data_IF_258787474544
#
_entry.id   IF_258787474544
#
_cell.length_a   1.000
_cell.length_b   1.000
_cell.length_c   1.000
_cell.angle_alpha   90.00
_cell.angle_beta   90.00
_cell.angle_gamma   90.00
#
_symmetry.space_group_name_H-M   'P 1'
#
loop_
_entity.id
_entity.type
_entity.pdbx_description
1 polymer ?
#
# COMPACT_ATOMS: atom_id res chain seq x y z
N UNK A 1 -32.75 -16.12 -19.78
CA UNK A 1 -33.33 -17.16 -18.92
C UNK A 1 -32.56 -17.02 -17.33
N UNK A 2 -33.34 -16.25 -16.60
CA UNK A 2 -32.94 -16.63 -14.98
C UNK A 2 -33.22 -18.05 -14.66
N UNK A 3 -32.06 -18.49 -14.10
CA UNK A 3 -32.88 -19.77 -12.83
C UNK A 3 -31.81 -20.50 -12.17
N UNK A 4 -32.21 -20.56 -10.99
CA UNK A 4 -31.80 -20.94 -9.96
C UNK A 4 -30.36 -21.22 -9.21
N UNK A 5 -29.78 -20.66 -8.61
CA UNK A 5 -29.12 -21.07 -7.66
C UNK A 5 -29.76 -20.84 -5.91
N UNK A 6 -29.84 -21.58 -4.97
CA UNK A 6 -30.67 -22.63 -4.15
C UNK A 6 -30.55 -21.29 -3.22
N UNK A 7 -31.59 -20.35 -2.81
CA UNK A 7 -31.84 -19.51 -1.59
C UNK A 7 -31.22 -19.97 0.04
N UNK A 8 -29.77 -20.38 -0.26
CA UNK A 8 -29.20 -20.10 1.29
C UNK A 8 -29.30 -18.62 1.65
N UNK A 9 -29.72 -18.82 2.89
CA UNK A 9 -29.53 -17.05 3.52
C UNK A 9 -28.40 -16.34 3.35
N UNK A 10 -27.67 -16.48 2.16
CA UNK A 10 -26.88 -15.08 2.21
C UNK A 10 -27.02 -14.08 1.13
N UNK A 11 -26.89 -12.68 1.80
CA UNK A 11 -27.21 -11.67 1.24
C UNK A 11 -26.06 -11.94 0.58
N UNK A 12 -25.76 -11.45 -0.74
CA UNK A 12 -24.91 -11.15 -1.68
C UNK A 12 -24.17 -9.92 -1.13
N UNK A 13 -23.46 -9.84 -0.60
CA UNK A 13 -22.50 -8.41 0.00
C UNK A 13 -22.16 -8.10 -1.52
N UNK A 14 -23.16 -6.63 -2.11
CA UNK A 14 -22.92 -5.68 -2.74
C UNK A 14 -21.79 -4.58 -2.60
N UNK A 15 -20.40 -5.68 -2.79
CA UNK A 15 -19.13 -4.99 -2.83
C UNK A 15 -18.51 -4.77 -4.16
N UNK A 16 -17.80 -3.99 -4.00
CA UNK A 16 -16.76 -3.90 -5.27
C UNK A 16 -15.45 -4.69 -5.09
N UNK A 17 -15.59 -5.98 -5.80
CA UNK A 17 -14.67 -7.13 -5.70
C UNK A 17 -13.55 -6.37 -7.17
N UNK A 18 -13.64 -5.25 -7.63
CA UNK A 18 -12.50 -5.20 -8.51
C UNK A 18 -13.08 -5.86 -10.54
N UNK A 19 -11.97 -5.74 -10.88
CA UNK A 19 -12.50 -6.43 -12.38
C UNK A 19 -12.61 -8.08 -12.18
N UNK A 20 -12.51 -8.48 -10.92
CA UNK A 20 -12.99 -9.92 -10.68
C UNK A 20 -14.78 -10.14 -11.30
N UNK A 21 -14.93 -9.30 -11.18
CA UNK A 21 -16.78 -9.30 -11.00
C UNK A 21 -16.84 -9.50 -12.45
N UNK A 22 -16.29 -9.47 -14.00
CA UNK A 22 -15.96 -9.40 -14.99
C UNK A 22 -15.64 -10.53 -15.14
N UNK A 23 -15.07 -11.63 -14.29
CA UNK A 23 -14.26 -13.05 -14.72
C UNK A 23 -15.55 -13.74 -13.75
N UNK A 24 -16.37 -13.59 -13.26
CA UNK A 24 -17.36 -14.45 -12.18
C UNK A 24 -18.50 -14.87 -13.11
N UNK A 25 -17.96 -15.31 -14.53
CA UNK A 25 -18.81 -16.63 -14.65
C UNK A 25 -18.59 -17.69 -14.76
N UNK A 26 -19.21 -19.03 -15.09
CA UNK A 26 -19.35 -20.39 -14.77
C UNK A 26 -17.79 -21.24 -14.65
N UNK A 27 -17.25 -20.04 -15.34
CA UNK A 27 -15.67 -20.44 -14.94
C UNK A 27 -14.62 -19.64 -15.33
N UNK A 28 -13.22 -19.51 -14.88
CA UNK A 28 -12.42 -18.74 -14.81
C UNK A 28 -11.95 -18.51 -16.04
N UNK A 29 -11.38 -17.63 -16.84
CA UNK A 29 -10.96 -17.07 -18.46
C UNK A 29 -9.45 -16.40 -17.75
N UNK A 30 -8.32 -16.96 -18.33
CA UNK A 30 -7.31 -15.85 -18.19
C UNK A 30 -7.51 -14.27 -18.92
N UNK A 31 -7.31 -13.76 -17.86
CA UNK A 31 -7.43 -12.17 -18.39
C UNK A 31 -5.92 -11.37 -18.56
N UNK A 32 -5.56 -11.11 -19.83
CA UNK A 32 -4.23 -10.17 -19.65
C UNK A 32 -3.92 -9.18 -18.59
N UNK A 33 -2.87 -9.27 -17.97
CA UNK A 33 -3.18 -7.94 -16.56
C UNK A 33 -4.20 -7.78 -15.49
N UNK A 34 -4.80 -9.33 -15.32
CA UNK A 34 -5.30 -9.59 -14.63
C UNK A 34 -5.04 -10.58 -13.33
N UNK A 35 -3.96 -11.19 -13.99
CA UNK A 35 -3.33 -12.49 -13.38
C UNK A 35 -3.35 -11.91 -11.45
N UNK A 36 -2.73 -11.17 -11.41
CA UNK A 36 -2.60 -10.84 -10.13
C UNK A 36 -3.82 -10.62 -8.66
N UNK A 37 -5.39 -11.00 -9.78
CA UNK A 37 -5.94 -11.45 -9.13
C UNK A 37 -5.94 -12.41 -7.90
N UNK A 38 -5.67 -13.98 -8.70
CA UNK A 38 -5.36 -15.17 -8.20
C UNK A 38 -4.04 -15.24 -7.70
N UNK A 39 -3.23 -14.23 -7.79
CA UNK A 39 -1.94 -14.45 -7.29
C UNK A 39 -1.88 -14.46 -5.58
N UNK A 40 -1.35 -15.20 -4.88
CA UNK A 40 -1.24 -15.37 -3.60
C UNK A 40 -0.91 -14.40 -2.94
N UNK A 41 -1.86 -13.62 -1.86
CA UNK A 41 -1.51 -12.45 -1.59
C UNK A 41 -0.18 -12.37 -0.35
N UNK A 42 -0.27 -13.13 -0.09
CA UNK A 42 1.02 -14.12 1.19
C UNK A 42 2.49 -14.52 0.44
N UNK A 43 3.21 -13.63 -0.73
CA UNK A 43 4.04 -14.52 -1.48
C UNK A 43 5.12 -14.18 -0.46
N UNK A 44 5.82 -15.45 -0.28
CA UNK A 44 7.20 -15.78 0.34
C UNK A 44 8.30 -15.14 -0.56
N UNK A 45 9.43 -13.90 0.47
CA UNK A 45 10.41 -13.44 -0.42
C UNK A 45 9.94 -12.60 -0.76
N UNK A 46 8.95 -11.70 -0.37
CA UNK A 46 9.01 -9.93 -0.38
C UNK A 46 10.16 -9.37 -0.03
N UNK A 47 10.56 -9.48 1.20
CA UNK A 47 11.73 -9.15 1.60
C UNK A 47 12.91 -9.14 0.49
N UNK A 48 13.27 -9.95 0.10
CA UNK A 48 14.42 -9.99 -0.53
C UNK A 48 14.40 -8.91 -1.72
N UNK A 49 13.13 -8.96 -2.39
CA UNK A 49 12.98 -8.21 -3.52
C UNK A 49 12.93 -6.30 -3.00
N UNK A 50 12.52 -5.92 -1.60
CA UNK A 50 12.39 -4.77 -1.87
C UNK A 50 13.61 -4.53 -0.66
N UNK A 51 14.69 -5.40 -0.19
CA UNK A 51 15.98 -4.87 0.62
C UNK A 51 16.79 -4.61 -0.87
N UNK A 52 17.12 -4.39 -1.44
CA UNK A 52 17.68 -4.19 -2.50
C UNK A 52 17.30 -2.64 -3.65
N UNK A 53 15.88 -2.24 -3.26
CA UNK A 53 14.92 -1.29 -3.33
C UNK A 53 15.28 -0.28 -2.50
N UNK A 54 15.30 -0.87 -1.04
CA UNK A 54 15.63 0.13 0.16
C UNK A 54 16.93 0.96 0.15
N UNK A 55 18.19 -0.79 -0.11
CA UNK A 55 19.60 0.15 -0.73
C UNK A 55 19.54 1.22 -1.33
N UNK A 56 18.66 0.91 -2.98
CA UNK A 56 18.87 2.29 -3.73
C UNK A 56 18.34 3.44 -3.73
N UNK A 57 17.60 3.34 -2.91
CA UNK A 57 16.94 4.52 -1.50
C UNK A 57 18.18 5.13 -0.86
N UNK A 58 18.63 4.40 -0.03
CA UNK A 58 19.37 4.97 1.15
C UNK A 58 20.55 5.41 0.10
N UNK A 59 21.06 4.84 -0.77
CA UNK A 59 22.43 5.18 -1.42
C UNK A 59 21.95 6.29 -2.34
N UNK A 60 21.00 6.74 -2.59
CA UNK A 60 20.40 8.44 -3.83
C UNK A 60 20.67 7.40 -5.22
N UNK A 61 20.42 6.18 -5.35
CA UNK A 61 20.80 5.85 -6.86
C UNK A 61 19.72 5.72 -7.58
N UNK A 62 18.43 5.57 -6.93
CA UNK A 62 17.14 6.04 -6.44
C UNK A 62 16.56 7.30 -7.73
N UNK A 63 17.21 8.36 -7.67
CA UNK A 63 17.37 9.86 -6.79
C UNK A 63 18.29 10.88 -7.23
N UNK A 64 19.51 10.65 -7.64
CA UNK A 64 20.20 11.60 -7.75
C UNK A 64 20.33 12.22 -8.58
N UNK A 65 19.69 11.61 -10.31
CA UNK A 65 19.53 12.13 -11.39
C UNK A 65 18.16 13.28 -11.54
N UNK A 66 17.33 12.93 -9.86
CA UNK A 66 16.27 14.27 -9.98
C UNK A 66 16.37 14.86 -8.16
N UNK A 67 17.07 15.14 -8.00
CA UNK A 67 17.42 16.28 -7.44
C UNK A 67 17.59 17.16 -8.42
N UNK A 68 16.26 17.41 -9.02
CA UNK A 68 15.89 19.23 -10.17
C UNK A 68 17.05 19.96 -9.09
N UNK A 69 18.21 20.73 -9.57
CA UNK A 69 18.61 21.45 -8.53
C UNK A 69 17.65 22.66 -9.28
N UNK A 70 16.85 23.03 -8.12
CA UNK A 70 15.86 23.98 -7.81
C UNK A 70 16.22 25.09 -7.14
N UNK A 71 17.27 24.88 -6.62
CA UNK A 71 17.80 26.40 -6.02
C UNK A 71 17.77 27.35 -6.76
N UNK A 72 18.37 26.96 -8.60
CA UNK A 72 18.82 28.15 -8.99
C UNK A 72 17.15 28.26 -10.31
N UNK A 73 16.17 27.46 -10.13
CA UNK A 73 14.98 27.76 -10.76
C UNK A 73 14.03 28.25 -9.70
N UNK A 74 13.88 27.91 -8.82
CA UNK A 74 12.85 28.09 -7.62
C UNK A 74 12.70 29.51 -7.50
N UNK A 75 12.56 30.49 -7.51
CA UNK A 75 13.39 32.23 -7.27
C UNK A 75 12.59 32.53 -5.65
N UNK A 76 11.05 32.39 -6.10
CA UNK A 76 10.37 32.41 -4.72
C UNK A 76 9.39 31.33 -4.87
N UNK A 77 9.89 30.25 -3.19
CA UNK A 77 8.33 29.39 -3.03
C UNK A 77 7.64 29.83 -2.21
N UNK A 78 6.50 29.68 -2.50
CA UNK A 78 5.07 30.48 -1.56
C UNK A 78 5.18 29.67 0.13
N UNK A 79 5.74 28.11 -0.21
CA UNK A 79 5.99 27.37 1.23
C UNK A 79 6.74 27.64 1.74
N UNK A 80 7.61 28.64 1.32
CA UNK A 80 8.76 29.52 2.40
C UNK A 80 8.31 30.00 3.43
N UNK A 81 7.27 30.97 3.52
CA UNK A 81 6.56 31.39 4.47
C UNK A 81 5.67 30.68 5.44
N UNK A 82 5.41 29.27 5.03
CA UNK A 82 4.18 28.40 6.02
C UNK A 82 4.94 27.78 7.27
N UNK A 83 4.79 27.83 8.04
CA UNK A 83 5.10 27.05 9.33
C UNK A 83 4.91 25.93 8.91
N UNK A 84 5.94 24.60 9.81
CA UNK A 84 5.77 23.46 9.79
C UNK A 84 4.75 22.69 9.79
N UNK A 85 4.21 23.46 10.89
CA UNK A 85 2.87 22.11 11.75
C UNK A 85 1.79 22.06 10.37
N UNK A 86 1.70 23.79 9.93
CA UNK A 86 0.07 23.70 8.32
C UNK A 86 0.54 22.94 7.79
N UNK A 87 2.09 22.55 7.07
CA UNK A 87 2.75 22.34 5.88
C UNK A 87 2.37 20.54 6.09
N UNK A 88 2.92 20.06 7.43
CA UNK A 88 2.72 19.09 8.16
C UNK A 88 1.01 18.38 7.39
N UNK A 89 0.02 19.33 8.31
CA UNK A 89 -1.22 19.12 8.20
C UNK A 89 -1.93 18.93 6.63
N UNK A 90 -1.27 19.86 5.48
CA UNK A 90 -1.67 19.91 4.28
C UNK A 90 -0.94 18.65 3.90
N UNK A 91 0.01 18.03 3.78
CA UNK A 91 0.70 16.66 3.82
C UNK A 91 0.07 15.68 3.94
N UNK A 92 -0.72 15.63 4.87
CA UNK A 92 -1.49 14.27 5.60
C UNK A 92 -2.44 14.31 5.09
N UNK A 93 -3.25 15.42 4.65
CA UNK A 93 -4.64 15.21 3.84
C UNK A 93 -4.26 15.05 2.26
N UNK A 94 -3.18 15.27 1.48
CA UNK A 94 -3.04 15.04 0.20
C UNK A 94 -2.67 13.32 0.17
N UNK A 95 -2.94 12.92 -1.29
CA UNK A 95 -2.53 11.59 -2.05
C UNK A 95 -1.40 11.52 -1.75
N UNK A 96 -0.67 10.45 -1.77
CA UNK A 96 0.22 9.48 -2.14
C UNK A 96 1.36 10.40 -3.35
N UNK A 97 0.68 10.26 -4.48
CA UNK A 97 1.05 10.93 -5.85
C UNK A 97 1.31 12.51 -5.52
N UNK A 98 0.44 12.95 -4.67
CA UNK A 98 -0.11 14.25 -5.18
C UNK A 98 0.71 14.73 -4.11
N UNK A 99 1.67 14.33 -3.07
CA UNK A 99 2.39 14.89 -2.08
C UNK A 99 3.77 14.72 -2.40
N UNK A 100 4.16 13.66 -3.60
CA UNK A 100 5.41 13.29 -4.05
C UNK A 100 5.89 14.34 -5.32
N UNK A 101 4.50 14.79 -5.69
CA UNK A 101 4.39 15.65 -6.75
C UNK A 101 5.11 17.60 -6.57
N UNK A 102 4.35 17.08 -5.15
CA UNK A 102 4.41 18.57 -4.28
C UNK A 102 5.81 18.71 -4.29
N UNK A 103 6.53 17.51 -3.68
CA UNK A 103 7.79 17.21 -2.89
C UNK A 103 8.91 18.18 -4.39
N UNK A 104 8.62 17.05 -5.63
CA UNK A 104 9.10 17.30 -6.62
C UNK A 104 8.79 19.16 -7.28
N UNK A 105 7.72 19.67 -6.84
CA UNK A 105 7.98 21.09 -7.08
C UNK A 105 8.69 22.20 -6.49
N UNK A 106 8.49 21.66 -5.17
CA UNK A 106 8.91 22.93 -4.01
C UNK A 106 10.13 21.72 -3.29
N UNK A 107 11.27 22.63 -3.67
CA UNK A 107 12.75 22.42 -2.45
C UNK A 107 12.61 22.50 -1.23
N UNK A 108 11.84 23.42 -0.72
CA UNK A 108 11.59 24.02 0.58
C UNK A 108 10.74 22.57 1.16
N UNK A 109 9.75 22.04 0.74
CA UNK A 109 8.30 20.95 0.97
C UNK A 109 9.52 19.58 1.10
N UNK A 110 10.45 19.16 0.08
CA UNK A 110 11.12 18.02 0.20
C UNK A 110 12.05 18.30 1.29
N UNK A 111 12.82 19.39 1.49
CA UNK A 111 13.81 19.17 2.35
C UNK A 111 13.06 19.43 4.17
N UNK A 112 12.50 19.70 3.94
CA UNK A 112 11.01 19.79 5.40
C UNK A 112 10.54 18.50 5.84
N UNK A 113 10.21 17.89 4.58
CA UNK A 113 9.80 16.12 4.42
C UNK A 113 10.81 14.82 4.62
N UNK A 114 11.27 15.42 3.83
CA UNK A 114 12.67 14.64 3.43
C UNK A 114 14.06 14.50 4.90
N UNK A 115 14.39 15.45 4.81
CA UNK A 115 15.25 15.66 6.05
C UNK A 115 15.68 15.16 7.61
N UNK A 116 14.64 15.53 8.06
CA UNK A 116 14.26 15.38 9.48
C UNK A 116 13.29 14.37 9.65
N UNK A 117 12.17 13.86 8.83
CA UNK A 117 10.79 13.72 9.20
C UNK A 117 10.52 12.23 8.77
N UNK A 118 11.28 11.18 9.20
CA UNK A 118 11.04 9.63 9.03
C UNK A 118 9.86 9.47 9.43
N UNK A 119 9.54 9.82 10.85
CA UNK A 119 8.22 9.39 11.60
C UNK A 119 6.81 10.15 10.98
N UNK A 120 6.85 10.83 10.15
CA UNK A 120 6.00 11.08 9.19
C UNK A 120 6.02 10.05 8.00
N UNK A 121 6.75 9.62 7.11
CA UNK A 121 6.60 8.65 6.43
C UNK A 121 6.08 7.50 6.66
N UNK A 122 6.87 6.99 7.91
CA UNK A 122 6.34 5.45 8.89
C UNK A 122 4.88 6.04 9.32
N UNK A 123 4.43 7.10 9.73
CA UNK A 123 3.12 7.11 10.21
C UNK A 123 2.11 6.96 8.63
N UNK A 124 2.64 7.52 7.52
CA UNK A 124 2.20 7.84 6.03
C UNK A 124 1.83 6.46 5.73
N UNK A 125 3.05 5.40 6.06
CA UNK A 125 2.87 3.48 5.26
C UNK A 125 1.91 3.27 6.34
N UNK A 126 2.16 3.39 7.59
CA UNK A 126 0.76 2.91 8.62
C UNK A 126 -0.60 3.27 8.30
N UNK A 127 -0.69 4.33 7.84
CA UNK A 127 -2.35 4.76 7.75
C UNK A 127 -2.76 5.08 6.40
N UNK A 128 -2.01 4.90 5.10
CA UNK A 128 -1.97 5.34 3.92
C UNK A 128 -1.64 4.07 2.66
N UNK A 129 -0.90 3.42 3.66
CA UNK A 129 -0.46 1.64 3.02
C UNK A 129 -0.92 0.82 3.89
N UNK A 130 -2.13 0.15 4.55
CA UNK A 130 -2.35 -0.08 5.55
C UNK A 130 -2.14 -1.99 5.10
N UNK A 131 -2.31 -2.78 3.59
CA UNK A 131 -2.36 -3.74 3.02
C UNK A 131 -0.76 -3.84 2.79
N UNK A 132 0.62 -3.14 3.36
CA UNK A 132 1.82 -3.52 3.74
C UNK A 132 2.42 -3.64 5.09
N UNK A 133 1.46 -3.33 5.66
CA UNK A 133 2.08 -3.10 7.47
C UNK A 133 3.19 -4.37 8.01
N UNK A 134 2.30 -5.75 7.46
CA UNK A 134 3.12 -6.78 8.11
C UNK A 134 4.23 -7.14 7.70
N UNK A 135 4.59 -6.11 5.90
CA UNK A 135 5.99 -6.27 5.17
C UNK A 135 6.89 -4.88 5.66
N UNK A 136 6.38 -4.20 6.21
CA UNK A 136 7.02 -2.78 6.89
C UNK A 136 7.83 -2.91 8.30
N UNK A 137 6.51 -3.59 8.77
CA UNK A 137 7.17 -4.38 10.57
C UNK A 137 8.09 -5.05 10.67
N UNK A 138 8.40 -6.09 9.49
CA UNK A 138 9.57 -7.05 8.95
C UNK A 138 10.92 -5.86 9.30
N UNK A 139 10.55 -5.24 7.76
CA UNK A 139 11.67 -3.96 7.68
C UNK A 139 12.30 -3.27 8.25
N UNK A 140 11.06 -3.03 9.40
CA UNK A 140 11.39 -2.26 10.82
C UNK A 140 12.40 -2.57 11.75
N UNK A 141 12.21 -4.04 11.93
CA UNK A 141 12.81 -4.96 13.36
C UNK A 141 14.27 -5.20 12.75
N UNK A 142 14.37 -5.29 11.24
CA UNK A 142 15.81 -5.26 10.42
C UNK A 142 16.59 -4.17 10.64
N UNK A 143 16.19 -2.48 10.98
CA UNK A 143 16.79 -1.82 11.43
C UNK A 143 17.60 -1.28 10.22
N UNK A 144 17.15 -1.34 8.62
CA UNK A 144 17.92 -0.92 7.58
C UNK A 144 17.37 0.20 6.67
N UNK A 145 16.49 0.77 7.34
CA UNK A 145 15.43 1.61 6.78
C UNK A 145 15.95 3.00 7.43
N UNK A 146 16.70 4.01 6.52
CA UNK A 146 17.13 5.74 6.89
C UNK A 146 15.62 6.07 6.63
N UNK A 147 15.67 7.62 6.70
CA UNK A 147 14.52 8.59 6.76
C UNK A 147 13.93 8.49 5.14
N UNK A 148 15.03 8.47 4.55
CA UNK A 148 15.04 9.02 2.92
C UNK A 148 14.99 7.57 2.27
N UNK A 149 15.21 6.40 2.87
CA UNK A 149 14.69 5.12 2.35
C UNK A 149 13.50 4.91 2.28
N UNK A 150 12.74 5.67 3.41
CA UNK A 150 11.56 5.43 4.29
C UNK A 150 10.23 6.20 3.02
N UNK A 151 10.52 7.49 2.49
CA UNK A 151 10.16 8.38 1.63
C UNK A 151 9.98 7.39 0.21
N UNK A 152 11.70 7.00 -0.27
CA UNK A 152 11.66 6.75 -1.59
C UNK A 152 10.53 5.62 -1.68
N UNK A 153 10.96 4.11 -0.60
CA UNK A 153 10.18 3.39 -0.45
C UNK A 153 8.54 3.61 -0.63
N UNK A 154 8.33 4.77 0.25
CA UNK A 154 6.57 5.23 -0.25
C UNK A 154 6.68 5.54 -1.47
N UNK A 155 7.54 5.99 -2.57
CA UNK A 155 7.27 6.64 -3.38
C UNK A 155 7.37 5.48 -4.87
N UNK A 156 8.09 4.29 -4.55
CA UNK A 156 8.44 3.24 -5.27
C UNK A 156 7.23 2.13 -5.01
N UNK A 157 6.60 2.04 -3.99
CA UNK A 157 5.52 1.00 -3.91
C UNK A 157 4.30 1.27 -5.07
N UNK A 158 4.02 2.44 -5.14
CA UNK A 158 2.73 2.60 -6.22
C UNK A 158 2.81 2.03 -7.13
N UNK A 159 3.91 2.53 -7.89
CA UNK A 159 3.86 2.09 -9.58
C UNK A 159 4.65 0.84 -9.50
N UNK A 160 5.29 0.23 -8.74
CA UNK A 160 5.43 -1.02 -8.38
C UNK A 160 4.17 -2.00 -8.00
N UNK A 161 3.20 -1.50 -7.56
CA UNK A 161 1.91 -2.33 -6.69
C UNK A 161 0.78 -1.92 -7.68
N UNK A 162 0.84 -1.23 -8.50
CA UNK A 162 -0.24 -0.72 -9.50
C UNK A 162 -0.92 -1.78 -10.43
N UNK A 163 -1.79 -2.59 -10.20
CA UNK A 163 -2.19 -3.32 -11.47
C UNK A 163 -1.87 -2.32 -12.60
N UNK A 164 -0.90 -3.69 -13.85
CA UNK A 164 -1.15 -3.51 -15.24
C UNK A 164 -0.50 -4.63 -15.75
N UNK A 165 -0.69 -4.59 -17.63
CA UNK A 165 0.03 -5.51 -18.02
C UNK A 165 1.53 -5.92 -17.84
N UNK A 166 2.22 -6.91 -17.61
CA UNK A 166 3.48 -7.38 -17.19
C UNK A 166 4.00 -6.90 -16.03
N UNK A 167 2.81 -6.98 -15.05
CA UNK A 167 3.32 -6.80 -13.51
C UNK A 167 3.38 -8.87 -13.24
N UNK A 168 4.55 -8.65 -12.43
CA UNK A 168 5.20 -10.33 -12.46
C UNK A 168 5.51 -10.26 -11.13
N UNK A 169 5.98 -11.88 -10.84
CA UNK A 169 6.53 -12.12 -9.30
C UNK A 169 5.37 -11.94 -7.99
N UNK A 170 6.54 -11.46 -7.13
CA UNK A 170 5.96 -10.67 -5.63
C UNK A 170 5.19 -9.87 -5.91
N UNK A 171 5.38 -8.83 -6.73
CA UNK A 171 4.78 -7.62 -7.04
C UNK A 171 2.77 -7.98 -7.05
N UNK A 172 2.78 -9.23 -8.30
CA UNK A 172 1.79 -9.62 -8.14
C UNK A 172 0.34 -9.89 -6.72
N UNK A 173 1.62 -10.78 -5.73
CA UNK A 173 0.48 -11.14 -4.43
C UNK A 173 0.37 -9.73 -3.96
N UNK A 174 1.47 -8.35 -4.10
CA UNK A 174 1.76 -7.59 -3.43
C UNK A 174 0.03 -6.81 -3.66
N UNK A 175 -0.14 -6.16 -5.88
CA UNK A 175 -1.00 -6.12 -6.39
C UNK A 175 -2.24 -6.63 -4.99
N UNK A 176 -2.72 -7.95 -5.37
CA UNK A 176 -3.70 -8.70 -4.40
C UNK A 176 -3.83 -7.90 -3.60
N UNK A 177 -2.83 -8.28 -2.17
CA UNK A 177 -3.04 -7.57 -0.71
C UNK A 177 -3.94 -6.73 -0.89
N UNK A 178 -3.06 -5.84 -1.69
CA UNK A 178 -4.13 -4.18 -2.09
C UNK A 178 -4.96 -4.20 -2.01
N UNK A 179 -5.82 -4.95 -3.50
CA UNK A 179 -7.03 -4.93 -3.52
C UNK A 179 -7.77 -5.55 -2.71
N UNK A 180 -7.01 -6.67 -2.39
CA UNK A 180 -8.15 -7.18 -0.85
C UNK A 180 -8.60 -6.36 0.36
N UNK A 181 -7.18 -5.65 0.70
CA UNK A 181 -7.51 -4.64 1.41
C UNK A 181 -8.93 -3.48 0.98
N UNK A 182 -8.51 -3.20 -0.18
CA UNK A 182 -9.66 -2.41 -0.42
C UNK A 182 -10.73 -2.85 -0.31
N UNK A 183 -10.84 -4.19 -0.70
CA UNK A 183 -12.30 -4.47 0.10
C UNK A 183 -12.81 -4.57 1.20
N UNK A 184 -12.12 -5.07 2.31
CA UNK A 184 -11.77 -5.25 3.53
C UNK A 184 -12.41 -3.63 4.05
N UNK A 185 -11.88 -2.65 3.65
CA UNK A 185 -12.38 -1.92 3.69
C UNK A 185 -13.50 -1.32 3.88
N UNK A 186 -14.11 -1.28 2.56
CA UNK A 186 -16.00 -1.45 2.34
C UNK A 186 -16.35 -2.18 3.00
N UNK A 187 -16.19 -3.49 3.26
CA UNK A 187 -16.91 -4.64 3.95
C UNK A 187 -17.22 -3.94 5.52
N UNK A 188 -16.07 -3.30 6.38
CA UNK A 188 -16.10 -2.31 7.39
C UNK A 188 -16.73 -1.34 7.61
N UNK A 189 -16.89 -0.78 6.33
CA UNK A 189 -18.21 0.63 6.44
C UNK A 189 -19.53 -0.02 6.56
N UNK A 190 -19.88 -1.36 5.24
CA UNK A 190 -21.35 -2.04 5.28
C UNK A 190 -21.73 -2.42 6.69
N UNK A 191 -20.20 -3.34 6.91
CA UNK A 191 -20.66 -4.17 8.91
C UNK A 191 -20.66 -2.69 9.84
N UNK A 192 -20.36 -1.80 9.83
CA UNK A 192 -20.30 -0.48 10.94
C UNK A 192 -21.62 -0.14 10.59
N UNK A 193 -22.42 0.01 9.56
CA UNK A 193 -24.02 0.88 9.11
C UNK A 193 -25.09 -0.25 9.87
N UNK A 194 -24.28 -1.77 9.73
CA UNK A 194 -25.54 -3.06 10.06
C UNK A 194 -25.24 -2.77 11.51
N UNK A 195 -23.76 -2.47 12.09
CA UNK A 195 -23.47 -2.95 13.50
C UNK A 195 -24.14 -1.95 14.83
N UNK A 196 -24.51 -0.49 13.94
CA UNK A 196 -24.70 0.40 14.89
C UNK A 196 -24.00 0.74 16.14
N UNK A 197 -22.73 1.87 15.08
CA UNK A 197 -21.91 2.25 15.28
C UNK A 197 -21.40 2.28 17.16
N UNK A 198 -20.63 1.04 17.62
CA UNK A 198 -20.25 0.90 19.00
C UNK A 198 -19.16 -0.07 19.07
N UNK A 199 -17.83 -0.31 18.29
CA UNK A 199 -17.64 -1.04 18.50
C UNK A 199 -16.00 -0.15 17.25
N UNK A 200 -15.22 0.28 17.62
CA UNK A 200 -14.33 1.06 16.43
C UNK A 200 -12.95 -0.14 16.77
N UNK A 201 -12.24 -0.17 17.50
CA UNK A 201 -10.80 -0.31 17.78
C UNK A 201 -10.50 -1.63 17.87
N UNK A 202 -11.75 -2.27 18.53
CA UNK A 202 -11.41 -3.99 18.77
C UNK A 202 -11.22 -4.72 17.07
N UNK A 203 -12.19 -4.59 16.05
CA UNK A 203 -12.72 -5.07 15.10
C UNK A 203 -11.33 -4.52 13.91
N UNK A 204 -10.50 -3.52 14.27
CA UNK A 204 -9.72 -3.04 12.93
C UNK A 204 -8.24 -3.86 13.72
N UNK A 205 -7.99 -4.29 15.31
CA UNK A 205 -7.23 -5.30 15.64
C UNK A 205 -7.36 -6.62 15.40
N UNK A 206 -8.27 -6.93 15.22
CA UNK A 206 -9.44 -8.45 14.98
C UNK A 206 -8.75 -8.44 13.54
N UNK A 207 -9.03 -7.60 12.49
CA UNK A 207 -8.91 -8.00 10.92
C UNK A 207 -7.26 -8.01 10.70
N UNK A 208 -6.38 -7.42 11.44
CA UNK A 208 -5.15 -6.74 11.28
C UNK A 208 -4.27 -8.54 11.86
N UNK A 209 -4.86 -8.63 13.23
CA UNK A 209 -4.32 -10.36 13.68
C UNK A 209 -4.72 -11.21 12.85
N UNK A 210 -6.09 -11.58 12.48
CA UNK A 210 -6.33 -12.17 11.20
C UNK A 210 -5.62 -12.72 10.32
N UNK A 211 -5.56 -11.52 9.56
CA UNK A 211 -4.78 -11.37 8.20
C UNK A 211 -3.19 -12.08 8.50
N UNK A 212 -2.34 -11.22 9.79
CA UNK A 212 -1.10 -11.66 10.06
C UNK A 212 -0.78 -13.16 10.11
N UNK A 213 -2.05 -13.41 11.40
CA UNK A 213 -2.41 -15.59 11.64
C UNK A 213 -2.20 -16.31 10.31
N UNK A 214 -3.36 -15.56 9.59
CA UNK A 214 -3.22 -16.30 8.52
C UNK A 214 -2.21 -16.40 6.98
N UNK A 215 -1.67 -15.34 7.23
CA UNK A 215 -0.40 -15.09 6.66
C UNK A 215 0.83 -15.88 7.31
N UNK A 216 1.11 -16.42 8.58
CA UNK A 216 1.66 -16.42 9.12
C UNK A 216 1.60 -18.59 9.37
N UNK A 217 0.42 -19.00 9.12
CA UNK A 217 0.07 -20.51 9.27
C UNK A 217 -0.04 -20.66 7.86
N UNK A 218 -0.62 -20.50 6.94
CA UNK A 218 0.41 -20.52 5.32
C UNK A 218 1.71 -20.70 5.64
N UNK A 219 2.90 -19.35 5.73
CA UNK A 219 3.84 -19.83 5.67
C UNK A 219 4.43 -20.82 6.31
N UNK A 220 3.75 -21.52 7.23
CA UNK A 220 4.56 -22.66 8.10
C UNK A 220 3.91 -24.01 7.14
N UNK A 221 2.48 -24.04 6.41
CA UNK A 221 2.04 -25.49 5.44
C UNK A 221 3.02 -25.62 4.33
N UNK A 222 3.65 -24.48 3.75
CA UNK A 222 4.55 -24.81 2.73
C UNK A 222 6.09 -25.11 2.66
N UNK A 223 6.12 -25.17 4.19
CA UNK A 223 8.10 -25.67 4.79
C UNK A 223 8.29 -27.61 4.80
N UNK A 224 6.56 -28.06 5.06
CA UNK A 224 6.44 -29.30 5.27
C UNK A 224 6.33 -30.38 4.16
N UNK A 225 6.67 -29.84 3.12
CA UNK A 225 6.70 -30.87 1.67
C UNK A 225 7.86 -30.65 0.91
N UNK A 226 8.78 -31.02 1.61
CA UNK A 226 10.09 -31.03 0.67
C UNK A 226 10.37 -32.86 1.72
#
# INVERSE_FOLDING_TARGET
MADLAPSCLGGHLTLDYGPVNEAHQDHWHAIPGLEYVVANPGVPGVLEHIRPLIKSCSSGSLGDDHMLDLENRVVNDPFGKITYDVLYEIARLMSTKSLLNLCSASCRVDCVLSAGNGEFWRHRIRTQLPWFHGTFQALEAEGIMDNRAIKGLVAMLDPLTTPRMGLTGVFMGMANRRRIWGLCEQLKVAYRAKAGANEDESVKAAIISAFDEWAMERGRRFRTVV
#
